data_IF_156310175447
#
_entry.id   IF_156310175447
#
_cell.length_a   1.000
_cell.length_b   1.000
_cell.length_c   1.000
_cell.angle_alpha   90.00
_cell.angle_beta   90.00
_cell.angle_gamma   90.00
#
_symmetry.space_group_name_H-M   'P 1'
#
loop_
_entity.id
_entity.type
_entity.pdbx_description
1 polymer ?
#
# COMPACT_ATOMS: atom_id res chain seq x y z
N UNK A 1 19.22 -7.70 16.12
CA UNK A 1 17.82 -7.38 16.52
C UNK A 1 16.56 -7.73 15.89
N UNK A 2 16.09 -9.00 15.96
CA UNK A 2 14.78 -9.24 15.58
C UNK A 2 13.98 -8.29 16.29
N UNK A 3 13.10 -7.24 16.10
CA UNK A 3 11.83 -6.77 16.28
C UNK A 3 11.00 -7.72 15.84
N UNK A 4 10.62 -8.74 16.53
CA UNK A 4 9.26 -9.73 15.90
C UNK A 4 8.23 -8.84 15.92
N UNK A 5 7.89 -8.56 14.47
CA UNK A 5 6.55 -8.02 14.39
C UNK A 5 5.56 -9.76 14.64
N UNK A 6 4.99 -9.43 15.77
CA UNK A 6 3.72 -10.61 16.12
C UNK A 6 2.70 -10.43 15.33
N UNK A 7 2.30 -11.66 14.92
CA UNK A 7 0.87 -11.95 13.97
C UNK A 7 -0.31 -10.84 14.88
N UNK A 8 -1.01 -10.46 14.33
CA UNK A 8 -2.13 -9.77 14.81
C UNK A 8 -2.76 -10.72 14.94
N UNK A 9 -3.68 -10.93 16.22
CA UNK A 9 -4.84 -11.58 16.64
C UNK A 9 -6.06 -11.87 15.69
N UNK A 10 -6.90 -12.95 15.06
CA UNK A 10 -7.82 -12.67 14.41
C UNK A 10 -9.08 -11.93 14.76
N UNK A 11 -9.00 -10.99 13.97
CA UNK A 11 -10.22 -9.78 14.26
C UNK A 11 -9.41 -8.78 14.37
N UNK A 12 -8.00 -8.33 14.49
CA UNK A 12 -7.25 -7.31 14.93
C UNK A 12 -6.21 -7.40 13.53
N UNK A 13 -6.32 -5.53 13.01
CA UNK A 13 -5.29 -5.32 11.65
C UNK A 13 -3.79 -4.91 12.21
N UNK A 14 -4.43 -4.17 12.97
CA UNK A 14 -2.92 -3.35 13.57
C UNK A 14 -2.22 -4.15 14.28
N UNK A 15 -0.71 -4.29 14.02
CA UNK A 15 0.38 -4.93 14.42
C UNK A 15 1.40 -4.27 15.72
N UNK A 16 1.75 -3.43 14.94
CA UNK A 16 2.46 -2.59 16.08
C UNK A 16 2.83 -0.68 15.58
N UNK A 17 2.86 -0.54 16.27
CA UNK A 17 3.18 1.42 15.99
C UNK A 17 4.67 1.56 16.22
N UNK A 18 5.20 2.12 15.13
CA UNK A 18 7.17 2.75 15.59
C UNK A 18 7.72 2.28 13.69
N UNK A 19 8.64 1.86 13.78
CA UNK A 19 10.03 1.45 13.19
C UNK A 19 10.18 2.52 12.07
N UNK A 20 11.18 2.11 11.36
CA UNK A 20 11.75 3.13 10.35
C UNK A 20 11.03 2.71 8.60
N UNK A 21 11.33 3.24 7.99
CA UNK A 21 10.81 3.19 6.44
C UNK A 21 12.46 2.76 5.90
N UNK A 22 13.02 2.11 6.46
CA UNK A 22 14.47 2.08 5.58
C UNK A 22 13.89 0.50 5.19
N UNK A 23 14.90 -0.06 3.52
CA UNK A 23 14.52 -0.84 3.15
C UNK A 23 14.90 -1.88 4.07
N UNK A 24 15.82 -2.09 4.80
CA UNK A 24 16.16 -3.50 5.75
C UNK A 24 15.11 -3.96 6.73
N UNK A 25 13.86 -2.67 6.94
CA UNK A 25 12.89 -2.71 7.54
C UNK A 25 11.68 -3.09 6.76
N UNK A 26 11.44 -2.98 5.70
CA UNK A 26 9.88 -2.65 5.13
C UNK A 26 10.02 -3.70 4.02
N UNK A 27 11.43 -4.61 3.55
CA UNK A 27 11.36 -5.97 2.80
C UNK A 27 11.27 -7.10 3.53
N UNK A 28 11.37 -7.11 5.10
CA UNK A 28 10.94 -8.51 5.84
C UNK A 28 9.83 -8.10 5.77
N UNK A 29 8.89 -7.11 6.67
CA UNK A 29 7.58 -6.45 6.73
C UNK A 29 6.93 -7.01 5.69
N UNK A 30 7.08 -6.50 4.26
CA UNK A 30 6.47 -6.84 3.43
C UNK A 30 6.14 -7.94 3.04
N UNK A 31 7.51 -8.86 2.64
CA UNK A 31 7.50 -10.70 2.86
C UNK A 31 6.47 -11.42 3.84
N UNK A 32 6.75 -10.69 5.00
CA UNK A 32 5.38 -11.28 6.18
C UNK A 32 3.94 -11.22 6.18
N UNK A 33 3.87 -10.04 4.75
CA UNK A 33 2.19 -9.75 4.94
C UNK A 33 2.19 -8.08 5.40
N UNK A 34 3.09 -7.52 5.99
CA UNK A 34 2.77 -6.51 6.44
C UNK A 34 2.86 -5.24 5.37
N UNK A 35 2.40 -3.99 6.31
CA UNK A 35 2.46 -3.04 5.51
C UNK A 35 2.28 -1.88 6.34
N UNK A 36 2.94 -0.85 6.13
CA UNK A 36 2.95 0.67 6.60
C UNK A 36 1.83 1.75 6.36
N UNK A 37 1.13 2.41 7.09
CA UNK A 37 0.16 3.57 7.13
C UNK A 37 0.57 4.47 8.38
N UNK A 38 0.82 5.73 8.68
CA UNK A 38 0.36 6.82 9.06
C UNK A 38 -0.72 6.81 9.94
N UNK A 39 -0.42 6.14 11.38
CA UNK A 39 -2.19 6.39 12.57
C UNK A 39 -2.57 8.07 12.66
N UNK A 40 -1.94 8.66 12.32
CA UNK A 40 -1.91 10.00 12.66
C UNK A 40 -2.58 10.76 11.67
N UNK A 41 -3.32 11.97 11.90
CA UNK A 41 -4.50 12.87 10.81
C UNK A 41 -3.90 12.96 9.08
N UNK A 42 -4.36 12.53 8.27
CA UNK A 42 -4.33 12.32 7.19
C UNK A 42 -2.61 11.67 6.49
N UNK A 43 -3.01 10.67 7.18
CA UNK A 43 -1.72 9.66 7.04
C UNK A 43 0.17 10.10 7.98
N UNK A 44 -0.46 10.92 8.56
CA UNK A 44 0.56 11.57 10.00
C UNK A 44 1.63 10.43 10.34
N UNK A 45 2.75 10.60 10.71
CA UNK A 45 3.33 10.32 11.86
C UNK A 45 2.24 9.55 13.05
N UNK A 46 2.42 8.49 14.02
CA UNK A 46 3.93 8.05 13.43
C UNK A 46 3.20 7.06 12.83
N UNK A 47 4.49 6.00 12.36
CA UNK A 47 3.72 4.29 11.32
C UNK A 47 3.05 3.16 12.45
N UNK A 48 1.99 2.86 11.83
CA UNK A 48 1.37 1.67 12.08
C UNK A 48 2.07 0.69 11.08
N UNK A 49 2.02 -0.96 11.04
CA UNK A 49 2.34 -1.66 10.61
C UNK A 49 0.92 -2.11 10.76
N UNK A 50 0.16 -2.59 9.86
CA UNK A 50 -1.09 -3.57 9.29
C UNK A 50 -0.91 -5.22 8.83
N UNK A 51 -1.32 -6.11 8.83
CA UNK A 51 -1.88 -7.29 8.20
C UNK A 51 -3.57 -7.86 8.62
N UNK A 52 -4.14 -6.93 7.53
CA UNK A 52 -5.82 -7.43 7.69
C UNK A 52 -5.92 -8.97 7.26
N UNK A 53 -6.97 -9.23 7.90
CA UNK A 53 -7.58 -11.02 7.85
C UNK A 53 -9.28 -10.34 7.80
N UNK A 54 -9.92 -10.91 6.83
CA UNK A 54 -9.14 -10.92 5.48
C UNK A 54 -8.49 -10.01 4.91
N UNK A 55 -7.37 -10.28 3.78
CA UNK A 55 -6.34 -9.44 3.26
C UNK A 55 -7.18 -9.35 1.63
N UNK A 56 -7.34 -7.69 1.84
CA UNK A 56 -8.12 -7.41 -0.02
C UNK A 56 -7.00 -7.37 -0.80
N UNK A 57 -7.52 -8.86 -2.19
CA UNK A 57 -6.70 -8.99 -2.45
C UNK A 57 -7.47 -8.82 -4.08
N UNK A 58 -6.86 -8.65 -5.79
CA UNK A 58 -7.44 -8.30 -6.61
C UNK A 58 -6.96 -9.66 -7.84
N UNK A 59 -7.79 -10.84 -7.86
CA UNK A 59 -7.04 -11.72 -8.29
C UNK A 59 -6.48 -11.05 -10.47
N UNK A 60 -5.70 -11.26 -10.33
CA UNK A 60 -5.09 -11.14 -12.10
C UNK A 60 -6.32 -11.21 -12.92
N UNK A 61 -6.46 -12.93 -12.94
CA UNK A 61 -6.61 -14.03 -14.00
C UNK A 61 -8.75 -13.55 -13.71
N UNK A 62 -9.00 -12.82 -12.82
CA UNK A 62 -10.76 -12.48 -13.17
C UNK A 62 -10.77 -10.44 -13.19
N UNK A 63 -10.23 -9.91 -13.03
CA UNK A 63 -10.04 -8.75 -13.28
C UNK A 63 -11.29 -8.03 -14.18
N UNK A 64 -12.44 -7.62 -13.66
CA UNK A 64 -13.26 -7.30 -14.46
C UNK A 64 -12.76 -5.82 -15.14
N UNK A 65 -12.69 -5.89 -16.50
CA UNK A 65 -12.60 -5.03 -17.45
C UNK A 65 -13.65 -4.54 -18.31
N UNK A 66 -14.55 -3.55 -17.87
CA UNK A 66 -15.87 -3.19 -18.37
C UNK A 66 -15.13 -2.31 -19.75
N UNK A 67 -16.80 -2.23 -20.85
CA UNK A 67 -16.54 -1.61 -21.92
C UNK A 67 -16.01 -0.13 -22.09
N UNK A 68 -16.82 0.62 -21.04
CA UNK A 68 -16.18 2.06 -20.40
C UNK A 68 -14.39 1.94 -20.24
N UNK A 69 -14.01 1.35 -19.05
CA UNK A 69 -12.64 1.07 -19.14
C UNK A 69 -11.71 1.10 -20.28
N UNK A 70 -11.91 0.04 -20.74
CA UNK A 70 -11.59 -0.51 -22.27
C UNK A 70 -11.20 0.61 -23.16
N UNK A 71 -12.25 1.14 -23.45
CA UNK A 71 -12.57 2.71 -24.37
C UNK A 71 -11.49 3.53 -24.03
N UNK A 72 -11.38 3.62 -22.27
CA UNK A 72 -10.75 4.93 -21.98
C UNK A 72 -9.04 4.55 -21.98
N UNK A 73 -8.98 3.13 -21.71
CA UNK A 73 -7.51 2.95 -21.80
C UNK A 73 -6.93 3.17 -23.31
N UNK A 74 -7.74 3.75 -24.07
CA UNK A 74 -6.62 3.48 -25.63
C UNK A 74 -6.70 4.86 -25.46
N UNK A 75 -6.87 5.86 -24.74
CA UNK A 75 -6.71 7.22 -24.91
C UNK A 75 -5.15 7.53 -24.04
N UNK A 76 -4.73 6.64 -23.56
CA UNK A 76 -3.27 7.18 -22.80
C UNK A 76 -2.14 6.38 -23.00
N UNK A 77 -1.25 6.64 -23.13
CA UNK A 77 0.32 5.56 -23.38
C UNK A 77 0.31 5.07 -21.75
N UNK A 78 1.04 3.70 -21.81
CA UNK A 78 1.28 2.76 -20.41
C UNK A 78 2.46 2.88 -20.37
N UNK A 79 3.41 3.54 -19.34
CA UNK A 79 4.59 3.24 -19.35
C UNK A 79 5.04 2.96 -17.72
N UNK A 80 5.80 1.68 -17.90
CA UNK A 80 6.20 1.07 -16.45
C UNK A 80 7.78 1.82 -16.08
N UNK A 81 7.97 2.25 -15.08
CA UNK A 81 8.85 2.84 -13.87
C UNK A 81 9.56 3.74 -14.43
N UNK A 82 9.28 4.80 -15.24
CA UNK A 82 9.59 6.00 -16.18
C UNK A 82 9.79 7.41 -15.78
N UNK A 83 8.58 7.42 -14.52
CA UNK A 83 8.62 8.17 -13.90
C UNK A 83 8.24 8.11 -12.17
N UNK A 84 9.36 7.20 -11.43
CA UNK A 84 8.42 6.99 -9.81
C UNK A 84 8.40 8.13 -8.60
N UNK A 85 9.67 8.88 -8.72
CA UNK A 85 9.02 9.98 -7.62
C UNK A 85 8.34 10.70 -7.98
N UNK A 86 7.81 11.28 -9.65
CA UNK A 86 6.88 11.45 -9.78
C UNK A 86 5.33 11.42 -9.15
N UNK A 87 5.26 10.18 -9.48
CA UNK A 87 3.97 9.20 -9.18
C UNK A 87 3.65 9.06 -7.90
N UNK A 88 4.79 9.01 -7.02
CA UNK A 88 4.56 8.67 -5.78
C UNK A 88 4.59 10.14 -5.25
N UNK A 89 4.72 11.51 -5.55
CA UNK A 89 4.78 12.72 -5.24
C UNK A 89 3.34 12.93 -5.48
N UNK A 90 2.49 12.36 -6.65
CA UNK A 90 1.31 12.88 -7.01
C UNK A 90 0.11 11.93 -6.37
N UNK A 91 0.74 10.78 -6.30
CA UNK A 91 -0.27 9.94 -5.41
C UNK A 91 -0.54 10.51 -3.28
N UNK A 92 0.57 11.19 -3.62
CA UNK A 92 0.56 12.17 -2.17
C UNK A 92 -0.57 13.38 -2.05
N UNK A 93 -0.90 13.90 -3.21
CA UNK A 93 -1.13 15.01 -3.37
C UNK A 93 -2.55 15.18 -2.68
N UNK A 94 -2.50 16.17 -1.72
CA UNK A 94 -4.19 16.38 -0.79
C UNK A 94 -5.50 16.65 -1.62
N UNK A 95 -5.20 17.67 -2.85
CA UNK A 95 -6.26 17.73 -3.53
C UNK A 95 -6.80 16.98 -4.49
N UNK A 96 -6.82 15.66 -4.44
CA UNK A 96 -7.38 14.65 -5.75
C UNK A 96 -9.07 14.89 -5.45
N UNK A 97 -9.55 15.51 -6.41
CA UNK A 97 -10.95 15.35 -6.53
C UNK A 97 -11.07 13.85 -7.30
N UNK A 98 -11.60 12.97 -5.99
CA UNK A 98 -11.90 11.64 -6.15
C UNK A 98 -12.95 11.43 -7.10
#
# INVERSE_FOLDING_TARGET
MRAAIEQAAPGEDLIGIGLDLAPHTLLPAYSAGLFPMGVGRNGARPIGWWSPDPRGILPIDGMRVTRSLRRSAKRFEIRVDTAFDDVVAACAAPDRDG
#
